data_IF_210961736475
#
_entry.id   IF_210961736475
#
_cell.length_a   1.000
_cell.length_b   1.000
_cell.length_c   1.000
_cell.angle_alpha   90.00
_cell.angle_beta   90.00
_cell.angle_gamma   90.00
#
_symmetry.space_group_name_H-M   'P 1'
#
loop_
_entity.id
_entity.type
_entity.pdbx_description
1 polymer ?
#
# COMPACT_ATOMS: atom_id res chain seq x y z
N UNK A 1 3.68 -8.96 -24.16
CA UNK A 1 3.61 -7.19 -23.79
C UNK A 1 3.12 -7.04 -22.16
N UNK A 2 3.62 -6.42 -21.66
CA UNK A 2 2.81 -5.79 -20.46
C UNK A 2 2.69 -4.02 -20.91
N UNK A 3 1.24 -3.82 -20.16
CA UNK A 3 1.23 -2.63 -20.84
C UNK A 3 0.19 -1.99 -19.80
N UNK A 4 0.60 -0.85 -18.79
CA UNK A 4 0.24 -0.19 -18.25
C UNK A 4 -1.72 -0.36 -18.02
N UNK A 5 -2.01 -0.79 -16.78
CA UNK A 5 -3.40 -0.50 -16.33
C UNK A 5 -3.77 0.69 -16.61
N UNK A 6 -4.87 0.92 -17.58
CA UNK A 6 -5.29 2.31 -17.49
C UNK A 6 -5.24 3.00 -16.62
N UNK A 7 -5.21 4.25 -16.26
CA UNK A 7 -4.91 5.03 -15.02
C UNK A 7 -5.99 5.51 -14.52
N UNK A 8 -6.21 4.39 -13.00
CA UNK A 8 -7.53 5.09 -12.54
C UNK A 8 -7.91 5.93 -11.61
N UNK A 9 -8.26 7.22 -12.26
CA UNK A 9 -8.21 8.21 -11.86
C UNK A 9 -9.34 8.65 -10.91
N UNK A 10 -9.82 7.10 -10.80
CA UNK A 10 -11.23 7.21 -10.12
C UNK A 10 -10.71 7.57 -8.60
N UNK A 11 -11.69 7.79 -7.57
CA UNK A 11 -11.28 7.95 -5.98
C UNK A 11 -11.04 6.57 -5.04
N UNK A 12 -11.10 5.75 -6.06
CA UNK A 12 -10.81 4.15 -5.33
C UNK A 12 -10.27 3.56 -6.41
N UNK A 13 -8.98 4.09 -6.92
CA UNK A 13 -7.93 2.98 -7.47
C UNK A 13 -7.82 1.72 -7.49
N UNK A 14 -7.32 1.07 -8.83
CA UNK A 14 -6.25 -0.50 -8.43
C UNK A 14 -5.17 -0.15 -7.68
N UNK A 15 -5.00 -1.07 -6.96
CA UNK A 15 -3.56 -0.97 -6.27
C UNK A 15 -2.77 -2.20 -6.21
N UNK A 16 -2.05 -2.68 -6.07
CA UNK A 16 -1.48 -3.85 -5.64
C UNK A 16 -1.63 -4.24 -4.41
N UNK A 17 -2.05 -5.70 -4.25
CA UNK A 17 -2.26 -6.29 -2.45
C UNK A 17 -0.87 -5.93 -2.11
N UNK A 18 0.19 -6.40 -2.53
CA UNK A 18 1.35 -6.71 -1.82
C UNK A 18 2.57 -5.61 -1.52
N UNK A 19 2.08 -4.25 -1.70
CA UNK A 19 2.98 -2.84 -2.12
C UNK A 19 1.84 -1.52 -2.30
N UNK A 20 0.56 -1.57 -2.59
CA UNK A 20 -0.10 -0.46 -3.08
C UNK A 20 0.33 0.05 -4.23
N UNK A 21 0.80 -0.36 -4.66
CA UNK A 21 1.65 0.74 -6.38
C UNK A 21 -0.30 0.48 -7.13
N UNK A 22 0.38 1.47 -7.96
CA UNK A 22 -0.48 1.50 -9.21
C UNK A 22 0.13 1.05 -10.34
N UNK A 23 1.68 0.66 -10.29
CA UNK A 23 2.38 0.47 -11.22
C UNK A 23 1.87 -1.36 -11.78
N UNK A 24 0.43 -1.37 -11.67
CA UNK A 24 0.61 -2.65 -11.86
C UNK A 24 -0.03 -2.73 -13.29
N UNK A 25 0.07 -4.08 -14.19
CA UNK A 25 -0.08 -4.30 -15.45
C UNK A 25 -0.83 -5.79 -15.95
N UNK A 26 -1.51 -5.57 -16.50
CA UNK A 26 -2.66 -6.71 -17.49
C UNK A 26 -1.17 -7.37 -18.58
N UNK A 27 -1.20 -8.50 -18.90
CA UNK A 27 -1.23 -9.65 -19.72
C UNK A 27 -2.09 -9.27 -21.21
N UNK A 28 -1.09 -8.95 -22.51
CA UNK A 28 -2.17 -8.14 -23.12
C UNK A 28 -1.33 -9.00 -25.07
N UNK A 29 -2.21 -9.68 -25.22
CA UNK A 29 -1.96 -10.06 -26.34
C UNK A 29 -1.43 -9.60 -27.49
N UNK A 30 -0.81 -8.99 -28.57
CA UNK A 30 -0.07 -8.11 -29.09
C UNK A 30 0.21 -8.58 -30.64
N UNK A 31 -0.43 -7.64 -31.60
CA UNK A 31 0.32 -7.96 -32.82
C UNK A 31 1.50 -7.63 -33.30
N UNK A 32 2.53 -8.68 -33.50
CA UNK A 32 4.03 -8.60 -33.17
C UNK A 32 4.81 -8.06 -34.41
N UNK A 33 3.69 -7.60 -35.88
CA UNK A 33 4.07 -6.30 -36.43
C UNK A 33 3.61 -5.33 -36.57
N UNK A 34 2.27 -4.89 -35.87
CA UNK A 34 1.76 -3.20 -35.83
C UNK A 34 1.96 -2.80 -34.55
N UNK A 35 2.41 -3.46 -33.55
CA UNK A 35 2.28 -3.29 -32.04
C UNK A 35 1.14 -3.13 -31.45
N UNK A 36 -0.26 -3.49 -32.35
CA UNK A 36 -1.58 -3.33 -31.80
C UNK A 36 -2.21 -4.07 -30.27
N UNK A 37 -2.83 -4.08 -29.99
CA UNK A 37 -3.20 -4.69 -28.59
C UNK A 37 -4.49 -5.69 -29.63
N UNK A 38 -4.38 -6.56 -29.65
CA UNK A 38 -5.79 -7.45 -30.04
C UNK A 38 -6.71 -8.00 -28.70
N UNK A 39 -6.24 -8.25 -27.98
CA UNK A 39 -6.54 -9.01 -26.65
C UNK A 39 -6.11 -8.54 -25.42
N UNK A 40 -6.71 -8.33 -24.27
CA UNK A 40 -6.32 -8.16 -22.80
C UNK A 40 -6.92 -9.68 -22.24
N UNK A 41 -6.07 -9.63 -21.35
CA UNK A 41 -6.58 -10.73 -20.53
C UNK A 41 -6.95 -9.76 -19.18
N UNK A 42 -7.72 -9.94 -18.61
CA UNK A 42 -8.78 -9.39 -17.45
C UNK A 42 -8.00 -9.93 -16.36
N UNK A 43 -8.10 -11.10 -16.42
CA UNK A 43 -7.50 -11.72 -14.82
C UNK A 43 -6.30 -11.02 -13.68
N UNK A 44 -7.54 -10.45 -12.33
CA UNK A 44 -6.99 -9.61 -11.57
C UNK A 44 -6.21 -10.21 -10.45
N UNK A 45 -6.16 -11.53 -10.85
CA UNK A 45 -5.06 -12.14 -9.76
C UNK A 45 -3.91 -12.55 -10.42
N UNK A 46 -3.68 -12.71 -11.09
CA UNK A 46 -2.15 -12.76 -12.06
C UNK A 46 -1.45 -11.66 -12.85
N UNK A 47 -1.40 -10.56 -12.02
CA UNK A 47 -1.11 -8.76 -12.56
C UNK A 47 0.46 -8.68 -12.41
N UNK A 48 1.00 -8.47 -13.35
CA UNK A 48 2.82 -7.91 -13.52
C UNK A 48 2.56 -6.25 -12.09
N UNK A 49 3.41 -6.63 -10.98
CA UNK A 49 3.68 -5.54 -10.25
C UNK A 49 4.94 -4.49 -10.76
N UNK A 50 5.07 -3.93 -11.32
CA UNK A 50 6.58 -3.09 -10.91
C UNK A 50 7.48 -3.11 -9.51
N UNK A 51 6.85 -2.76 -9.37
CA UNK A 51 7.03 -2.29 -7.68
C UNK A 51 7.84 -3.46 -6.85
N UNK A 52 7.09 -4.90 -7.43
CA UNK A 52 7.62 -5.84 -6.84
C UNK A 52 8.40 -6.97 -7.44
N UNK A 53 8.10 -6.54 -8.82
CA UNK A 53 8.99 -7.50 -9.95
C UNK A 53 8.38 -8.71 -9.94
N UNK A 54 7.21 -9.14 -9.51
CA UNK A 54 6.58 -10.15 -9.63
C UNK A 54 4.73 -10.17 -9.69
N UNK A 55 3.94 -11.02 -10.24
CA UNK A 55 2.52 -11.48 -10.19
C UNK A 55 1.88 -11.24 -8.70
N UNK A 56 1.75 -10.37 -8.88
CA UNK A 56 0.22 -9.76 -7.66
C UNK A 56 -1.47 -9.96 -7.61
N UNK A 57 -2.10 -10.06 -7.11
CA UNK A 57 -3.74 -9.63 -7.06
C UNK A 57 -3.87 -7.95 -7.40
N UNK A 58 -4.87 -7.36 -7.52
CA UNK A 58 -5.13 -5.88 -7.44
C UNK A 58 -6.31 -6.06 -6.68
N UNK A 59 -6.14 -5.52 -6.03
CA UNK A 59 -7.60 -4.63 -4.79
C UNK A 59 -7.61 -3.47 -4.81
N UNK A 60 -9.04 -2.66 -4.75
CA UNK A 60 -9.43 -1.45 -4.43
C UNK A 60 -8.81 -0.58 -3.32
N UNK A 61 -8.28 0.38 -3.53
CA UNK A 61 -7.66 1.06 -2.82
C UNK A 61 -8.47 0.95 -1.21
N UNK A 62 -9.64 1.36 -1.15
CA UNK A 62 -10.41 1.47 -0.03
C UNK A 62 -10.38 0.14 0.76
N UNK A 63 -10.37 -0.60 0.09
CA UNK A 63 -10.02 -2.25 0.70
C UNK A 63 -8.82 -2.76 1.38
N UNK A 64 -7.85 -2.20 0.27
CA UNK A 64 -6.17 -2.30 0.83
C UNK A 64 -6.16 -1.31 2.63
N UNK A 65 -7.00 -0.43 2.49
CA UNK A 65 -6.92 0.32 3.55
C UNK A 65 -7.35 -0.45 4.73
N UNK A 66 -8.65 -0.71 4.51
CA UNK A 66 -10.09 -1.32 5.58
C UNK A 66 -9.28 -2.39 5.76
N UNK A 67 -8.43 -3.49 5.26
CA UNK A 67 -8.11 -5.16 5.59
C UNK A 67 -7.07 -5.09 6.10
N UNK A 68 -6.36 -4.61 5.26
CA UNK A 68 -4.52 -4.73 5.56
C UNK A 68 -3.87 -3.28 6.32
N UNK A 69 -4.07 -2.13 5.70
CA UNK A 69 -2.89 -0.91 6.27
C UNK A 69 -3.22 -0.43 7.53
N UNK A 70 -4.77 0.11 7.56
CA UNK A 70 -5.13 0.09 8.85
C UNK A 70 -4.90 -0.77 10.44
N UNK A 71 -5.28 -2.10 9.97
CA UNK A 71 -5.21 -3.27 10.76
C UNK A 71 -3.68 -3.69 10.89
N UNK A 72 -2.32 -3.30 9.94
CA UNK A 72 -1.53 -3.57 10.42
C UNK A 72 -0.93 -1.79 11.10
N UNK A 73 -1.47 -1.00 10.91
CA UNK A 73 -0.93 0.34 11.80
C UNK A 73 -1.62 0.38 13.05
N UNK A 74 -2.71 -0.03 13.32
CA UNK A 74 -3.29 -0.27 14.61
C UNK A 74 -2.83 -1.73 15.97
N UNK A 75 -2.11 -2.75 15.29
CA UNK A 75 -1.87 -3.71 15.48
C UNK A 75 -0.81 -4.66 15.74
N UNK A 76 -0.23 -4.47 14.56
CA UNK A 76 1.57 -4.89 14.21
C UNK A 76 2.56 -4.03 14.59
N UNK A 77 2.73 -3.09 14.83
CA UNK A 77 3.25 -2.19 15.18
C UNK A 77 3.72 -2.27 16.12
N UNK A 78 5.49 -2.64 16.65
CA UNK A 78 6.16 -2.38 18.18
C UNK A 78 6.10 -0.41 18.47
N UNK A 79 5.85 -0.45 20.04
CA UNK A 79 6.58 0.77 20.11
C UNK A 79 7.51 1.79 19.58
N UNK A 80 8.85 1.00 18.74
CA UNK A 80 9.82 1.25 18.60
C UNK A 80 9.73 1.83 17.11
N UNK A 81 8.96 1.04 16.40
CA UNK A 81 8.19 1.02 14.62
C UNK A 81 7.86 2.56 15.04
N UNK A 82 6.76 2.95 15.65
CA UNK A 82 5.90 4.24 15.74
C UNK A 82 6.70 5.35 16.23
N UNK A 83 7.99 4.97 17.07
CA UNK A 83 8.66 6.40 17.17
C UNK A 83 9.75 6.41 15.86
N UNK A 84 10.38 5.40 15.29
CA UNK A 84 10.60 5.75 13.95
C UNK A 84 9.78 6.28 12.89
N UNK A 85 8.78 5.91 12.42
CA UNK A 85 7.75 6.47 11.68
C UNK A 85 7.39 7.66 11.89
N UNK A 86 6.90 8.31 13.12
CA UNK A 86 6.60 9.18 13.59
C UNK A 86 7.50 10.14 13.98
N UNK A 87 8.84 10.24 14.43
CA UNK A 87 9.32 11.16 15.34
C UNK A 87 9.35 11.17 16.37
N UNK A 88 8.21 10.59 17.11
CA UNK A 88 7.84 10.84 18.63
C UNK A 88 8.36 9.94 19.41
N UNK A 89 8.53 10.62 20.80
CA UNK A 89 9.32 9.63 21.68
C UNK A 89 8.28 9.10 22.96
N UNK A 90 8.52 8.35 22.83
CA UNK A 90 7.15 7.24 23.94
C UNK A 90 7.67 8.11 25.18
N UNK A 91 8.55 8.13 25.77
CA UNK A 91 10.00 9.15 26.89
C UNK A 91 9.30 10.59 27.16
N UNK A 92 8.72 10.87 26.26
CA UNK A 92 8.25 12.25 26.17
C UNK A 92 7.02 12.19 26.59
N UNK A 93 6.29 11.30 26.61
CA UNK A 93 4.56 11.41 27.05
C UNK A 93 4.24 10.63 28.41
N UNK A 94 3.50 11.15 29.27
CA UNK A 94 3.22 10.76 30.63
C UNK A 94 2.70 8.96 30.34
N UNK A 95 3.52 8.08 30.98
CA UNK A 95 3.33 6.50 31.04
C UNK A 95 1.73 5.93 31.84
N UNK A 96 1.25 6.73 32.19
CA UNK A 96 -0.14 6.31 33.04
C UNK A 96 -1.13 6.29 31.29
N UNK A 97 -1.85 4.91 32.14
CA UNK A 97 -2.71 4.29 31.10
C UNK A 97 -2.22 3.47 29.68
N UNK A 98 -0.87 3.11 30.44
CA UNK A 98 -0.14 2.05 29.49
C UNK A 98 0.36 3.38 28.29
N UNK A 99 0.77 4.55 28.70
CA UNK A 99 0.84 4.76 27.72
C UNK A 99 0.21 5.59 26.62
N UNK A 100 -1.29 5.93 27.05
CA UNK A 100 -2.33 5.95 26.22
C UNK A 100 -1.96 7.19 25.79
N UNK A 101 -1.79 8.07 25.85
CA UNK A 101 -1.20 9.53 25.48
C UNK A 101 -0.39 9.56 23.87
N UNK A 102 0.49 8.59 24.36
CA UNK A 102 1.82 8.55 22.85
C UNK A 102 0.52 7.89 21.81
N UNK A 103 0.22 6.69 22.30
CA UNK A 103 -0.41 6.20 21.44
C UNK A 103 -1.45 6.95 20.32
N UNK A 104 -2.13 7.45 20.93
CA UNK A 104 -3.41 8.66 20.44
C UNK A 104 -2.39 10.10 19.67
N UNK A 105 -1.07 9.92 20.03
CA UNK A 105 -0.69 11.21 19.24
C UNK A 105 -0.13 10.05 17.94
N UNK A 106 0.09 9.40 17.92
CA UNK A 106 0.94 8.51 16.58
C UNK A 106 -0.46 7.96 16.16
N UNK A 107 -1.81 7.93 16.61
CA UNK A 107 -2.99 8.13 15.72
C UNK A 107 -3.51 9.30 15.41
N UNK A 108 -3.06 10.20 15.89
CA UNK A 108 -3.27 11.29 15.04
C UNK A 108 -2.64 11.85 14.50
N UNK A 109 -1.07 11.47 14.10
CA UNK A 109 -0.48 11.66 13.33
C UNK A 109 -0.72 10.97 11.68
N UNK A 110 -1.24 9.53 12.32
CA UNK A 110 -1.51 8.27 10.52
C UNK A 110 -3.11 9.20 10.22
N UNK A 111 -3.40 9.37 10.85
CA UNK A 111 -4.91 9.90 10.83
C UNK A 111 -4.82 11.57 10.01
N UNK A 112 -3.87 12.33 9.94
CA UNK A 112 -3.72 13.52 9.27
C UNK A 112 -3.01 13.01 7.86
N UNK A 113 -2.81 12.14 7.85
CA UNK A 113 -2.05 11.58 6.41
C UNK A 113 -3.44 11.27 5.36
N UNK A 114 -2.49 11.62 3.93
CA UNK A 114 -3.34 11.09 2.70
C UNK A 114 -3.68 9.27 2.67
N UNK A 115 -4.59 8.59 1.82
CA UNK A 115 -4.21 7.53 1.69
C UNK A 115 -2.68 7.16 0.74
N UNK A 116 -2.10 7.79 0.04
CA UNK A 116 -1.29 7.95 -0.63
C UNK A 116 -0.02 7.60 -0.02
N UNK A 117 0.27 8.50 1.28
CA UNK A 117 1.48 8.66 2.69
C UNK A 117 1.14 7.23 3.05
N UNK A 118 -0.41 6.26 3.50
CA UNK A 118 -0.22 5.54 4.77
C UNK A 118 0.32 4.43 3.99
N UNK A 119 0.18 4.61 2.34
CA UNK A 119 0.58 3.06 1.78
C UNK A 119 1.85 3.09 2.02
N UNK A 120 2.36 4.50 1.39
CA UNK A 120 4.44 4.42 1.56
C UNK A 120 4.58 4.14 2.66
N UNK A 121 4.02 4.58 3.74
CA UNK A 121 4.71 4.44 5.03
C UNK A 121 4.66 2.86 5.19
N UNK A 122 3.32 2.31 4.95
CA UNK A 122 3.04 0.66 5.18
C UNK A 122 4.43 0.05 4.18
N UNK A 123 4.12 0.26 2.82
CA UNK A 123 5.34 -0.12 2.43
C UNK A 123 7.10 -0.11 2.20
N UNK A 124 7.22 1.32 3.07
CA UNK A 124 8.85 1.45 3.25
C UNK A 124 8.75 0.68 4.61
N UNK A 125 7.76 0.10 5.70
CA UNK A 125 7.93 -0.83 6.44
C UNK A 125 7.88 -2.13 6.37
N UNK A 126 7.20 -2.59 5.27
CA UNK A 126 7.03 -4.16 5.03
C UNK A 126 8.57 -4.48 4.53
N UNK A 127 9.12 -3.76 3.57
CA UNK A 127 9.90 -3.82 2.39
C UNK A 127 11.21 -4.06 2.82
N UNK A 128 11.31 -3.84 4.41
CA UNK A 128 12.75 -4.73 5.14
C UNK A 128 12.15 -5.52 5.82
N UNK A 129 10.92 -6.08 5.51
CA UNK A 129 11.23 -7.57 6.24
C UNK A 129 10.97 -8.78 5.71
N UNK A 130 11.40 -8.64 4.45
CA UNK A 130 11.74 -9.41 3.56
C UNK A 130 13.12 -9.90 3.10
#
# INVERSE_FOLDING_TARGET
MIQPAIPDNSPNPWRCEECGSRHVYYQAWVDGNTNQIYSIDDNREDMWCDDCQDHTCQVREGELMKEIINPWWENKLVIADREKMTGLTQKDFNPQEDYRAFREACNRWWNTKANEEKIEVWRLATQFES
#
